data_IF_075374660453
#
_entry.id   IF_075374660453
#
_cell.length_a   1.000
_cell.length_b   1.000
_cell.length_c   1.000
_cell.angle_alpha   90.00
_cell.angle_beta   90.00
_cell.angle_gamma   90.00
#
_symmetry.space_group_name_H-M   'P 1'
#
loop_
_entity.id
_entity.type
_entity.pdbx_description
1 polymer ?
#
# COMPACT_ATOMS: atom_id res chain seq x y z
N UNK A 1 10.28 -38.74 -12.59
CA UNK A 1 9.48 -38.92 -13.58
C UNK A 1 8.09 -39.39 -13.38
N UNK A 2 7.05 -38.93 -12.77
CA UNK A 2 5.75 -39.33 -12.67
C UNK A 2 5.35 -40.14 -14.12
N UNK A 3 4.69 -41.18 -14.43
CA UNK A 3 4.02 -41.70 -14.84
C UNK A 3 2.73 -40.83 -15.01
N UNK A 4 2.28 -40.08 -16.42
CA UNK A 4 0.96 -39.83 -16.51
C UNK A 4 -0.02 -40.76 -17.11
N UNK A 5 -0.80 -41.30 -16.16
CA UNK A 5 -1.79 -42.14 -16.33
C UNK A 5 -3.17 -41.38 -16.88
N UNK A 6 -3.51 -42.05 -17.88
CA UNK A 6 -4.80 -41.29 -18.90
C UNK A 6 -5.78 -41.55 -17.64
N UNK A 7 -6.91 -40.42 -17.59
CA UNK A 7 -8.07 -40.30 -16.76
C UNK A 7 -8.88 -41.59 -17.31
N UNK A 8 -9.02 -42.07 -18.46
CA UNK A 8 -9.75 -42.90 -19.09
C UNK A 8 -9.05 -44.75 -18.33
N UNK A 9 -8.20 -44.54 -18.00
CA UNK A 9 -7.47 -45.63 -17.18
C UNK A 9 -7.33 -45.96 -15.83
N UNK A 10 -7.76 -44.80 -14.92
CA UNK A 10 -8.01 -44.40 -13.47
C UNK A 10 -9.85 -45.73 -13.20
N UNK A 11 -9.33 -46.65 -12.97
CA UNK A 11 -10.18 -47.71 -12.55
C UNK A 11 -10.19 -47.47 -11.04
N UNK A 12 -11.38 -47.43 -10.31
CA UNK A 12 -11.98 -47.29 -9.00
C UNK A 12 -11.41 -48.22 -8.39
N UNK A 13 -10.30 -48.44 -8.02
CA UNK A 13 -9.56 -49.62 -6.91
C UNK A 13 -10.35 -49.57 -5.99
N UNK A 14 -11.08 -50.17 -5.44
CA UNK A 14 -12.22 -50.73 -4.36
C UNK A 14 -11.47 -50.35 -3.02
N UNK A 15 -11.43 -48.75 -2.54
CA UNK A 15 -10.69 -48.80 -1.40
C UNK A 15 -10.50 -47.35 -0.93
N UNK A 16 -10.48 -46.14 -2.15
CA UNK A 16 -10.75 -44.91 -1.80
C UNK A 16 -12.41 -44.53 -1.00
N UNK A 17 -11.89 -44.16 0.44
CA UNK A 17 -12.86 -43.53 1.00
C UNK A 17 -12.80 -42.12 0.69
N UNK A 18 -13.78 -41.08 0.90
CA UNK A 18 -13.87 -39.69 0.49
C UNK A 18 -12.84 -39.36 1.30
N UNK A 19 -12.50 -39.69 2.88
CA UNK A 19 -12.07 -39.57 3.56
C UNK A 19 -10.21 -39.55 3.55
N UNK A 20 -9.86 -40.60 2.49
CA UNK A 20 -8.64 -40.91 2.04
C UNK A 20 -8.23 -39.76 1.24
N UNK A 21 -8.76 -39.74 0.10
CA UNK A 21 -8.13 -38.38 -0.99
C UNK A 21 -8.19 -37.20 -0.42
N UNK A 22 -9.11 -36.21 0.58
CA UNK A 22 -8.41 -35.14 1.26
C UNK A 22 -7.26 -34.99 2.09
N UNK A 23 -7.23 -36.73 3.00
CA UNK A 23 -5.68 -36.57 3.17
C UNK A 23 -4.70 -36.54 2.19
N UNK A 24 -4.81 -37.22 1.83
CA UNK A 24 -4.08 -37.44 0.25
C UNK A 24 -3.67 -35.75 -0.40
N UNK A 25 -4.74 -34.94 -0.72
CA UNK A 25 -4.80 -33.08 -0.97
C UNK A 25 -3.99 -33.01 0.51
N UNK A 26 -4.50 -33.09 1.59
CA UNK A 26 -3.79 -32.33 2.68
C UNK A 26 -2.13 -32.41 2.39
N UNK A 27 -1.50 -33.60 2.26
CA UNK A 27 -0.10 -34.03 2.63
C UNK A 27 0.50 -33.56 1.37
N UNK A 28 -0.03 -33.75 -0.13
CA UNK A 28 0.07 -32.84 -1.48
C UNK A 28 0.19 -31.49 -0.82
N UNK A 29 -0.48 -30.49 0.04
CA UNK A 29 -0.66 -29.61 -0.20
C UNK A 29 0.74 -29.06 0.70
N UNK A 30 0.80 -29.90 1.83
CA UNK A 30 2.01 -29.23 2.71
C UNK A 30 3.02 -29.41 1.79
N UNK A 31 3.21 -29.95 0.85
CA UNK A 31 4.63 -30.00 0.11
C UNK A 31 4.86 -28.71 -0.45
N UNK A 32 3.69 -28.39 -1.48
CA UNK A 32 3.42 -27.92 -2.04
C UNK A 32 3.88 -26.01 -2.37
N UNK A 33 4.20 -25.33 -3.35
CA UNK A 33 4.32 -24.28 -2.78
C UNK A 33 3.79 -23.28 -2.31
N UNK A 34 2.26 -23.57 -2.27
CA UNK A 34 1.56 -22.93 -1.81
C UNK A 34 1.02 -22.90 0.26
N UNK A 35 1.24 -24.58 0.28
CA UNK A 35 1.35 -25.11 1.47
C UNK A 35 2.74 -24.40 1.93
N UNK A 36 3.95 -24.19 1.71
CA UNK A 36 4.82 -23.28 1.78
C UNK A 36 4.75 -21.79 2.49
N UNK A 37 3.93 -21.29 1.33
CA UNK A 37 3.92 -19.79 1.93
C UNK A 37 2.82 -19.84 2.63
N UNK A 38 1.55 -20.70 3.02
CA UNK A 38 0.71 -20.52 4.03
C UNK A 38 1.15 -20.55 5.14
N UNK A 39 2.74 -21.88 5.25
CA UNK A 39 3.32 -21.70 6.76
C UNK A 39 3.43 -20.35 7.03
N UNK A 40 4.29 -19.72 5.71
CA UNK A 40 4.89 -18.24 5.96
C UNK A 40 3.91 -17.02 6.97
N UNK A 41 3.01 -17.81 6.83
CA UNK A 41 1.72 -16.39 7.56
C UNK A 41 0.79 -16.99 9.04
N UNK A 42 1.26 -16.01 9.71
CA UNK A 42 0.24 -16.60 11.23
C UNK A 42 -0.93 -16.08 11.04
N UNK A 43 -2.25 -16.68 10.02
CA UNK A 43 -3.73 -16.15 9.79
C UNK A 43 -4.09 -15.94 11.28
N UNK A 44 -4.39 -16.76 12.01
CA UNK A 44 -5.29 -16.71 13.44
C UNK A 44 -4.52 -15.64 14.09
N UNK A 45 -3.21 -15.26 14.59
CA UNK A 45 -2.98 -14.13 14.66
C UNK A 45 -3.01 -12.92 14.16
N UNK A 46 -3.01 -12.14 13.02
CA UNK A 46 -3.41 -11.69 12.18
C UNK A 46 -5.17 -11.46 12.34
N UNK A 47 -5.84 -12.59 12.06
CA UNK A 47 -7.60 -12.17 12.09
C UNK A 47 -7.81 -12.12 13.82
N UNK A 48 -7.20 -12.38 14.82
CA UNK A 48 -7.65 -11.91 16.03
C UNK A 48 -7.12 -10.35 15.85
N UNK A 49 -5.78 -9.52 15.59
CA UNK A 49 -5.68 -8.61 15.25
C UNK A 49 -6.26 -7.43 14.74
N UNK A 50 -6.58 -8.26 13.87
CA UNK A 50 -7.76 -7.11 12.66
C UNK A 50 -9.51 -7.14 13.82
N UNK A 51 -9.25 -8.27 14.59
CA UNK A 51 -10.67 -8.06 15.21
C UNK A 51 -12.05 -8.87 14.15
N UNK A 52 -11.53 -9.66 13.52
CA UNK A 52 -12.01 -10.31 12.13
C UNK A 52 -13.36 -11.84 13.23
N UNK A 53 -14.23 -11.31 13.37
CA UNK A 53 -15.53 -12.38 13.37
C UNK A 53 -16.72 -12.88 12.79
N UNK A 54 -16.52 -13.90 12.90
CA UNK A 54 -17.16 -14.53 12.38
C UNK A 54 -18.71 -14.45 13.00
N UNK A 55 -19.80 -13.79 11.75
CA UNK A 55 -21.36 -13.51 12.33
C UNK A 55 -21.95 -14.23 13.61
N UNK A 56 -22.28 -14.29 14.65
CA UNK A 56 -22.98 -15.38 15.17
C UNK A 56 -24.27 -15.72 14.67
N UNK A 57 -25.04 -14.67 14.30
CA UNK A 57 -26.40 -14.55 13.86
C UNK A 57 -26.44 -14.15 12.42
N UNK A 58 -27.50 -14.89 11.46
CA UNK A 58 -27.05 -15.36 10.03
C UNK A 58 -26.70 -16.04 9.65
N UNK A 59 -26.52 -15.99 8.13
CA UNK A 59 -26.17 -16.07 7.03
C UNK A 59 -24.40 -16.53 7.14
N UNK A 60 -24.12 -17.70 7.23
CA UNK A 60 -22.49 -17.92 7.89
C UNK A 60 -21.76 -17.39 6.29
N UNK A 61 -20.86 -17.01 6.86
CA UNK A 61 -20.18 -16.30 5.54
C UNK A 61 -19.43 -17.52 5.03
N UNK A 62 -19.05 -17.86 3.94
CA UNK A 62 -17.94 -18.62 2.97
C UNK A 62 -16.81 -18.83 3.48
N UNK A 63 -16.45 -17.89 3.94
CA UNK A 63 -15.20 -17.65 4.29
C UNK A 63 -14.83 -17.59 5.76
N UNK A 64 -13.63 -18.00 6.47
CA UNK A 64 -13.31 -18.19 8.09
C UNK A 64 -12.80 -17.20 8.29
N UNK A 65 -12.53 -15.93 9.02
CA UNK A 65 -11.45 -14.78 9.34
C UNK A 65 -10.40 -14.92 8.75
N UNK A 66 -9.93 -16.25 8.48
CA UNK A 66 -8.31 -16.39 8.45
C UNK A 66 -8.23 -16.55 7.20
N UNK A 67 -9.63 -17.35 6.28
CA UNK A 67 -10.26 -17.32 4.65
C UNK A 67 -10.15 -16.50 3.90
N UNK A 68 -10.47 -15.06 5.02
CA UNK A 68 -10.55 -14.16 4.23
C UNK A 68 -8.99 -13.38 4.00
N UNK A 69 -8.66 -13.36 4.84
CA UNK A 69 -7.00 -13.13 5.30
C UNK A 69 -6.31 -13.81 3.69
N UNK A 70 -6.38 -14.91 3.97
CA UNK A 70 -5.32 -15.74 2.82
C UNK A 70 -6.35 -15.79 1.73
N UNK A 71 -6.87 -15.48 1.16
CA UNK A 71 -7.64 -15.09 -0.21
C UNK A 71 -7.20 -13.84 -0.69
N UNK A 72 -7.04 -12.42 0.23
CA UNK A 72 -6.14 -11.73 0.05
C UNK A 72 -5.04 -11.44 -0.17
N UNK A 73 -4.42 -12.86 0.44
CA UNK A 73 -2.45 -12.77 -0.07
C UNK A 73 -2.52 -13.79 -1.42
N UNK A 74 -3.91 -14.63 -1.59
CA UNK A 74 -3.35 -15.45 -2.71
C UNK A 74 -3.41 -14.37 -3.99
N UNK A 75 -4.63 -13.34 -3.87
CA UNK A 75 -5.37 -12.88 -5.13
C UNK A 75 -3.80 -11.90 -5.82
N UNK A 76 -3.44 -11.28 -5.16
CA UNK A 76 -1.67 -11.06 -5.44
C UNK A 76 -0.94 -11.56 -5.84
N UNK A 77 -0.62 -12.71 -5.53
CA UNK A 77 0.03 -13.80 -5.59
C UNK A 77 0.07 -14.47 -6.84
N UNK A 78 -1.05 -14.75 -7.61
CA UNK A 78 -1.41 -15.29 -8.54
C UNK A 78 -1.69 -14.50 -10.16
N UNK A 79 -1.74 -12.89 -9.79
CA UNK A 79 -2.55 -11.47 -10.48
C UNK A 79 -3.32 -11.72 -11.21
N UNK A 80 -4.39 -12.74 -10.64
CA UNK A 80 -5.74 -12.74 -11.65
C UNK A 80 -6.73 -11.82 -11.59
N UNK A 81 -7.73 -11.50 -12.40
CA UNK A 81 -8.82 -11.25 -12.04
C UNK A 81 -10.00 -11.42 -11.12
N UNK A 82 -10.90 -10.83 -10.15
CA UNK A 82 -11.92 -11.23 -9.27
C UNK A 82 -12.51 -12.17 -9.73
N UNK A 83 -13.05 -12.49 -11.06
CA UNK A 83 -13.49 -13.63 -11.60
C UNK A 83 -12.60 -14.96 -12.01
N UNK A 84 -11.82 -14.88 -12.53
CA UNK A 84 -10.77 -15.52 -12.53
C UNK A 84 -10.19 -16.41 -11.58
N UNK A 85 -10.24 -15.51 -9.99
CA UNK A 85 -9.43 -16.45 -9.19
C UNK A 85 -10.68 -17.01 -8.34
N UNK A 86 -12.20 -16.69 -8.33
CA UNK A 86 -13.23 -17.55 -7.83
C UNK A 86 -13.16 -19.14 -8.59
N UNK A 87 -12.96 -18.76 -10.10
CA UNK A 87 -13.42 -19.74 -10.81
C UNK A 87 -12.02 -20.94 -10.26
N UNK A 88 -10.70 -20.49 -10.32
CA UNK A 88 -9.87 -21.31 -9.94
C UNK A 88 -9.88 -21.56 -8.19
N UNK A 89 -10.51 -21.04 -8.10
CA UNK A 89 -10.90 -21.33 -6.51
C UNK A 89 -11.95 -22.70 -6.54
N UNK A 90 -12.88 -22.52 -7.03
CA UNK A 90 -13.75 -23.67 -7.71
C UNK A 90 -13.42 -24.85 -8.10
N UNK A 91 -12.11 -25.05 -9.36
CA UNK A 91 -11.60 -25.99 -9.59
C UNK A 91 -10.89 -26.32 -8.90
N UNK A 92 -9.92 -25.62 -7.97
CA UNK A 92 -8.33 -26.26 -7.54
C UNK A 92 -8.47 -26.47 -6.03
N UNK A 93 -8.64 -27.53 -5.68
CA UNK A 93 -8.75 -27.51 -4.10
C UNK A 93 -7.40 -27.26 -3.09
N UNK A 94 -5.76 -27.21 -3.52
CA UNK A 94 -4.96 -26.39 -3.08
C UNK A 94 -5.47 -24.80 -2.31
N UNK A 95 -5.94 -24.41 -3.57
CA UNK A 95 -6.90 -22.72 -3.23
C UNK A 95 -7.83 -22.78 -2.10
N UNK A 96 -8.41 -23.71 -2.28
CA UNK A 96 -9.74 -24.14 -0.95
C UNK A 96 -9.30 -24.33 0.30
N UNK A 97 -7.77 -25.39 0.17
CA UNK A 97 -7.57 -25.76 1.25
C UNK A 97 -5.91 -24.42 2.05
N UNK A 98 -5.69 -23.50 1.12
CA UNK A 98 -5.36 -22.26 1.26
C UNK A 98 -5.86 -21.23 2.01
N UNK A 99 -7.66 -21.29 1.41
CA UNK A 99 -8.36 -20.54 2.13
C UNK A 99 -9.16 -21.32 3.45
N UNK A 100 -9.00 -22.10 3.26
CA UNK A 100 -9.82 -22.74 4.60
C UNK A 100 -11.38 -22.95 4.53
N UNK A 101 -11.56 -23.07 2.91
CA UNK A 101 -13.10 -23.66 2.37
C UNK A 101 -13.02 -24.73 1.65
N UNK A 102 -14.66 -25.26 1.90
CA UNK A 102 -14.61 -26.39 1.43
C UNK A 102 -15.98 -26.22 0.04
N UNK A 103 -15.43 -26.04 -0.86
CA UNK A 103 -16.65 -25.57 -2.02
C UNK A 103 -17.39 -26.98 -2.82
N UNK A 104 -18.62 -27.04 -2.88
CA UNK A 104 -18.98 -28.49 -3.51
C UNK A 104 -19.38 -27.74 -4.34
N UNK A 105 -18.75 -29.01 -5.26
CA UNK A 105 -18.82 -29.14 -6.98
C UNK A 105 -19.96 -28.79 -7.55
N UNK A 106 -21.19 -29.13 -7.03
CA UNK A 106 -22.52 -29.29 -7.64
C UNK A 106 -23.16 -27.64 -7.75
N UNK A 107 -22.63 -27.21 -6.31
CA UNK A 107 -22.50 -25.33 -6.14
C UNK A 107 -21.60 -24.68 -6.05
N UNK A 108 -20.78 -24.38 -7.48
CA UNK A 108 -19.94 -23.47 -7.27
C UNK A 108 -20.52 -22.07 -6.72
N UNK A 109 -19.06 -21.18 -6.35
CA UNK A 109 -19.54 -19.88 -6.34
C UNK A 109 -19.28 -19.36 -6.97
N UNK A 110 -20.40 -18.49 -7.60
CA UNK A 110 -20.95 -17.61 -9.23
C UNK A 110 -20.49 -16.53 -8.84
N UNK A 111 -20.53 -15.84 -7.62
CA UNK A 111 -20.28 -14.53 -7.46
C UNK A 111 -19.15 -13.82 -7.11
N UNK A 112 -18.41 -13.08 -8.20
CA UNK A 112 -16.83 -12.88 -7.85
C UNK A 112 -17.32 -11.34 -6.67
N UNK A 113 -18.25 -10.90 -7.11
CA UNK A 113 -18.50 -9.68 -5.87
C UNK A 113 -17.53 -9.89 -4.61
N UNK A 114 -17.39 -11.44 -3.79
CA UNK A 114 -17.06 -11.64 -3.10
C UNK A 114 -16.00 -11.21 -2.86
N UNK A 115 -14.81 -11.14 -3.63
CA UNK A 115 -13.35 -10.79 -3.64
C UNK A 115 -13.31 -9.54 -3.01
N UNK A 116 -13.98 -8.45 -3.67
CA UNK A 116 -14.61 -7.15 -3.67
C UNK A 116 -14.70 -6.92 -2.01
N UNK A 117 -15.98 -7.77 -1.55
CA UNK A 117 -16.22 -7.45 -0.11
C UNK A 117 -15.53 -7.62 0.73
N UNK A 118 -14.87 -8.59 0.54
CA UNK A 118 -13.78 -8.96 1.76
C UNK A 118 -13.04 -8.08 1.51
N UNK A 119 -12.07 -7.87 0.64
CA UNK A 119 -11.01 -6.27 0.03
C UNK A 119 -11.80 -5.22 1.08
N UNK A 120 -12.66 -4.96 1.08
CA UNK A 120 -14.04 -3.55 2.11
C UNK A 120 -13.99 -4.05 3.39
N UNK A 121 -14.00 -5.24 3.37
CA UNK A 121 -14.14 -5.52 5.30
C UNK A 121 -12.80 -5.45 5.83
N UNK A 122 -11.66 -6.09 5.48
CA UNK A 122 -10.46 -5.93 5.75
C UNK A 122 -9.80 -4.30 5.59
N UNK A 123 -10.14 -3.75 4.69
CA UNK A 123 -9.78 -2.52 4.68
C UNK A 123 -10.06 -1.40 5.45
N UNK A 124 -11.33 -1.67 5.92
CA UNK A 124 -11.44 -1.02 7.07
C UNK A 124 -11.02 -1.31 8.57
N UNK A 125 -10.61 -2.41 8.44
CA UNK A 125 -9.74 -2.74 9.77
C UNK A 125 -8.04 -2.84 9.95
N UNK A 126 -7.55 -2.42 8.44
CA UNK A 126 -6.20 -2.60 8.25
C UNK A 126 -5.42 -1.54 8.88
N UNK A 127 -4.91 -1.91 10.09
CA UNK A 127 -3.26 -1.47 10.46
C UNK A 127 -2.36 -2.03 10.35
N UNK A 128 -1.39 -0.92 9.54
CA UNK A 128 -0.15 -1.84 9.41
C UNK A 128 0.81 -1.57 10.27
N UNK A 129 0.98 -0.72 11.23
CA UNK A 129 1.54 -0.60 12.11
C UNK A 129 1.49 -1.78 12.95
N UNK A 130 0.20 -1.96 13.89
CA UNK A 130 0.20 -3.09 14.39
C UNK A 130 -0.09 -5.03 13.82
N UNK A 131 -0.06 -4.57 12.84
CA UNK A 131 -0.09 -6.01 11.74
C UNK A 131 1.54 -6.43 11.25
N UNK A 132 2.19 -5.66 11.21
CA UNK A 132 3.97 -5.59 10.45
C UNK A 132 4.94 -5.72 11.89
N UNK A 133 4.38 -6.16 13.18
CA UNK A 133 5.54 -6.49 14.38
C UNK A 133 4.93 -8.09 13.98
N UNK A 134 3.20 -8.33 14.02
CA UNK A 134 3.40 -9.86 14.29
C UNK A 134 4.13 -10.74 12.90
N UNK A 135 4.02 -10.24 11.79
CA UNK A 135 4.36 -11.27 11.02
C UNK A 135 5.87 -10.66 10.93
N UNK A 136 6.75 -9.54 11.32
CA UNK A 136 8.01 -9.74 12.14
C UNK A 136 8.69 -10.84 12.60
N UNK A 137 7.90 -10.88 13.66
CA UNK A 137 7.89 -11.40 14.78
C UNK A 137 7.81 -13.09 14.09
N UNK A 138 6.77 -13.24 13.66
CA UNK A 138 6.86 -14.65 12.97
C UNK A 138 7.64 -15.04 11.88
N UNK A 139 8.69 -14.31 11.21
CA UNK A 139 9.48 -14.18 10.08
C UNK A 139 10.63 -13.95 10.83
N UNK A 140 10.91 -13.81 11.70
CA UNK A 140 12.24 -13.47 12.88
C UNK A 140 12.90 -14.99 12.59
N UNK A 141 12.78 -15.90 12.76
CA UNK A 141 13.27 -17.37 12.99
C UNK A 141 13.86 -17.71 11.61
N UNK A 142 13.19 -17.27 10.51
CA UNK A 142 13.49 -17.78 8.71
C UNK A 142 14.05 -16.60 8.26
N UNK A 143 14.81 -15.78 9.09
CA UNK A 143 15.61 -14.54 8.56
C UNK A 143 17.17 -15.04 8.93
N UNK A 144 17.89 -14.66 8.14
CA UNK A 144 19.72 -14.64 8.09
C UNK A 144 20.06 -13.56 8.02
N UNK A 145 21.13 -13.28 9.22
CA UNK A 145 22.02 -11.82 9.10
C UNK A 145 20.74 -10.52 9.21
N UNK A 146 20.20 -10.81 10.56
CA UNK A 146 19.28 -9.15 11.13
C UNK A 146 19.70 -8.03 11.57
N UNK A 147 21.51 -8.38 11.15
CA UNK A 147 22.37 -6.95 11.34
C UNK A 147 22.24 -6.08 10.41
N UNK A 148 21.83 -6.53 9.00
CA UNK A 148 21.48 -6.31 7.65
C UNK A 148 20.48 -5.60 7.30
N UNK A 149 20.42 -4.41 7.09
CA UNK A 149 18.86 -3.86 6.63
C UNK A 149 19.06 -3.69 5.27
N UNK A 150 18.56 -4.66 4.67
CA UNK A 150 18.82 -5.07 2.77
C UNK A 150 17.32 -4.03 2.48
N UNK A 151 17.38 -2.73 2.20
CA UNK A 151 16.33 -1.78 1.47
C UNK A 151 16.64 -2.75 -0.17
N UNK A 152 15.58 -2.49 -1.08
CA UNK A 152 15.41 -2.82 -2.33
C UNK A 152 15.77 -1.60 -2.83
N UNK A 153 16.57 -2.11 -4.22
CA UNK A 153 16.73 -0.72 -4.53
C UNK A 153 16.01 -0.26 -5.94
N UNK A 154 14.85 -1.12 -5.99
CA UNK A 154 14.14 -0.21 -6.65
C UNK A 154 12.41 0.69 -5.73
N UNK A 155 12.63 -0.03 -4.44
CA UNK A 155 12.35 1.21 -3.69
C UNK A 155 13.05 2.79 -3.00
N UNK A 156 13.61 3.00 -3.84
CA UNK A 156 14.10 4.70 -3.59
C UNK A 156 12.67 5.19 -3.25
N UNK A 157 12.70 5.53 -1.93
CA UNK A 157 11.39 6.13 -1.36
C UNK A 157 11.52 7.80 -2.12
N UNK A 158 10.39 7.98 -3.24
CA UNK A 158 10.43 9.03 -3.82
C UNK A 158 10.89 10.37 -3.06
N UNK A 159 10.62 10.58 -1.78
CA UNK A 159 10.33 11.75 -0.84
C UNK A 159 12.22 11.64 -0.17
N UNK A 160 12.97 10.14 -0.13
CA UNK A 160 13.86 10.54 0.59
C UNK A 160 14.86 10.62 -0.49
N UNK A 161 15.17 12.06 -0.30
CA UNK A 161 16.18 12.61 -1.27
C UNK A 161 17.58 12.76 -0.75
N UNK A 162 18.93 13.08 -1.07
CA UNK A 162 19.34 13.50 0.00
C UNK A 162 19.68 14.77 -0.34
N UNK A 163 19.65 15.49 0.75
CA UNK A 163 19.18 17.06 1.30
C UNK A 163 20.17 18.03 0.53
N UNK A 164 20.49 19.13 -0.63
CA UNK A 164 20.94 19.50 -1.19
C UNK A 164 20.24 20.63 -0.98
N UNK A 165 21.03 22.34 -0.83
CA UNK A 165 20.41 23.66 -0.84
C UNK A 165 19.53 24.03 -1.82
N UNK A 166 19.61 23.51 -3.00
CA UNK A 166 18.52 23.37 -4.17
C UNK A 166 17.52 22.98 -4.24
N UNK A 167 17.61 22.04 -3.16
CA UNK A 167 16.05 21.15 -3.72
C UNK A 167 15.59 21.84 -2.15
N UNK A 168 15.99 22.11 -0.94
CA UNK A 168 15.67 22.41 0.42
C UNK A 168 14.68 23.48 0.03
N UNK A 169 15.77 24.84 -0.67
CA UNK A 169 14.83 25.80 -1.32
C UNK A 169 13.74 25.83 -1.98
N UNK A 170 13.43 24.51 -3.16
CA UNK A 170 12.58 24.19 -3.48
C UNK A 170 11.18 23.72 -2.62
N UNK A 171 11.65 23.05 -2.21
CA UNK A 171 10.41 22.34 -1.26
C UNK A 171 9.82 23.54 -0.26
N UNK A 172 11.02 24.03 0.46
CA UNK A 172 10.42 25.52 1.42
C UNK A 172 9.30 26.29 0.23
N UNK A 173 9.83 26.50 -1.18
CA UNK A 173 9.19 27.63 -2.09
C UNK A 173 8.06 26.72 -2.44
N UNK A 174 7.67 25.80 -2.62
CA UNK A 174 6.18 25.22 -2.90
C UNK A 174 5.69 24.75 -1.72
N UNK A 175 6.22 24.59 -0.36
CA UNK A 175 5.20 24.54 0.21
C UNK A 175 4.74 26.21 0.95
N UNK A 176 5.74 26.74 0.76
CA UNK A 176 5.30 28.39 1.29
C UNK A 176 4.17 28.81 -0.12
N UNK A 177 4.15 28.66 -1.18
CA UNK A 177 3.48 28.83 -1.90
C UNK A 177 1.79 28.19 -1.72
N UNK A 178 2.35 26.70 -2.00
CA UNK A 178 0.43 26.05 -1.58
C UNK A 178 -0.41 26.67 -0.35
N UNK A 179 0.64 27.31 0.84
CA UNK A 179 0.03 27.91 1.75
C UNK A 179 -0.68 29.23 1.15
N UNK A 180 0.23 30.02 0.57
CA UNK A 180 -0.02 31.14 0.30
C UNK A 180 -2.03 31.32 -0.71
N UNK A 181 -1.28 30.30 -0.88
CA UNK A 181 -2.52 30.11 -2.57
C UNK A 181 -3.79 29.55 -1.53
N UNK A 182 -3.84 28.29 -0.67
CA UNK A 182 -4.89 28.12 0.31
C UNK A 182 -5.49 29.30 1.37
N UNK A 183 -4.40 30.42 1.87
CA UNK A 183 -4.70 31.31 2.43
C UNK A 183 -5.73 32.30 1.95
N UNK A 184 -5.19 32.74 0.62
CA UNK A 184 -5.86 33.65 -0.68
C UNK A 184 -6.83 33.31 -0.53
N UNK A 185 -7.42 31.99 -1.01
CA UNK A 185 -8.98 31.31 -1.44
C UNK A 185 -9.43 31.28 0.03
N UNK A 186 -9.23 31.16 1.18
CA UNK A 186 -9.95 31.32 2.97
C UNK A 186 -10.31 32.57 2.85
N UNK A 187 -9.64 33.67 2.43
CA UNK A 187 -9.83 34.96 2.39
C UNK A 187 -10.68 35.66 1.21
N UNK A 188 -10.87 35.13 0.45
CA UNK A 188 -11.03 35.42 -0.47
C UNK A 188 -10.44 36.84 -1.41
N UNK A 189 -8.93 36.82 -1.01
CA UNK A 189 -8.09 37.74 -1.75
C UNK A 189 -7.37 37.34 -2.92
N UNK A 190 -7.34 38.54 -3.63
CA UNK A 190 -7.06 37.91 -5.09
C UNK A 190 -5.23 37.32 -4.85
N UNK A 191 -5.01 36.45 -5.22
CA UNK A 191 -2.92 36.42 -5.64
C UNK A 191 -2.74 37.25 -6.13
N UNK A 192 -1.05 37.58 -5.26
CA UNK A 192 -0.64 38.68 -6.02
C UNK A 192 0.46 37.84 -7.29
N UNK A 193 0.25 38.07 -8.59
CA UNK A 193 1.41 37.39 -8.93
C UNK A 193 2.74 37.62 -9.06
N UNK A 194 3.44 36.09 -9.26
CA UNK A 194 4.20 35.81 -8.84
C UNK A 194 5.26 35.00 -10.23
N UNK A 195 6.71 34.82 -10.08
CA UNK A 195 7.15 34.02 -11.03
C UNK A 195 7.07 32.67 -10.92
N UNK A 196 6.59 32.10 -10.22
CA UNK A 196 6.44 30.89 -9.54
C UNK A 196 6.64 29.93 -11.12
N UNK A 197 5.58 30.01 -11.58
CA UNK A 197 5.63 28.92 -12.56
C UNK A 197 6.52 28.74 -13.37
N UNK A 198 7.17 29.69 -14.39
CA UNK A 198 8.78 29.86 -14.40
C UNK A 198 9.69 29.46 -13.82
N UNK A 199 9.79 29.45 -12.78
CA UNK A 199 10.79 28.88 -11.89
C UNK A 199 10.68 27.81 -11.85
N UNK A 200 9.57 27.75 -11.37
CA UNK A 200 9.18 25.74 -11.83
C UNK A 200 9.53 24.82 -12.69
N UNK A 201 9.22 25.61 -13.57
CA UNK A 201 9.44 24.77 -15.10
C UNK A 201 11.17 24.71 -15.14
N UNK A 202 11.88 25.91 -14.90
CA UNK A 202 13.23 26.24 -14.63
C UNK A 202 14.04 25.20 -14.21
N UNK A 203 13.68 25.07 -12.92
CA UNK A 203 13.92 24.08 -11.71
C UNK A 203 13.38 22.49 -12.04
N UNK A 204 12.39 22.22 -12.69
CA UNK A 204 12.16 20.89 -13.04
C UNK A 204 13.31 20.28 -14.17
N UNK A 205 13.26 21.47 -15.44
CA UNK A 205 14.16 21.13 -16.31
C UNK A 205 15.88 21.07 -15.90
N UNK A 206 16.40 21.85 -14.39
CA UNK A 206 17.54 21.39 -14.14
C UNK A 206 17.56 20.09 -12.78
N UNK A 207 16.19 19.81 -12.24
CA UNK A 207 16.27 18.61 -11.69
C UNK A 207 16.38 17.41 -12.38
N UNK A 208 16.08 17.64 -13.96
CA UNK A 208 16.10 16.29 -15.23
C UNK A 208 17.79 16.29 -15.66
N UNK A 209 18.19 16.66 -15.33
CA UNK A 209 19.60 16.60 -15.79
C UNK A 209 20.58 16.02 -15.36
N UNK A 210 21.16 14.71 -15.68
CA UNK A 210 22.28 13.85 -15.18
C UNK A 210 23.73 14.71 -14.76
N UNK A 211 23.99 15.26 -15.39
CA UNK A 211 25.13 16.10 -14.69
C UNK A 211 25.17 17.76 -14.67
N UNK A 212 25.24 18.27 -13.70
CA UNK A 212 24.70 19.73 -13.32
C UNK A 212 26.06 20.35 -13.44
N UNK A 213 26.44 21.43 -14.01
CA UNK A 213 27.27 22.50 -14.15
C UNK A 213 27.08 23.26 -12.86
N UNK A 214 28.40 24.04 -12.53
CA UNK A 214 28.72 24.57 -11.13
C UNK A 214 27.64 26.21 -11.85
N UNK A 215 27.78 26.44 -12.74
CA UNK A 215 27.53 27.79 -13.25
C UNK A 215 25.57 27.47 -13.13
N UNK A 216 25.09 26.96 -13.36
CA UNK A 216 23.32 26.41 -13.90
C UNK A 216 23.38 26.00 -12.56
N UNK A 217 24.08 25.38 -11.30
CA UNK A 217 23.76 25.25 -10.14
C UNK A 217 23.62 27.16 -9.36
N UNK A 218 24.56 27.24 -9.46
CA UNK A 218 24.05 29.04 -9.38
C UNK A 218 23.04 29.78 -9.46
N UNK A 219 22.60 29.76 -10.48
CA UNK A 219 21.84 30.42 -11.98
C UNK A 219 20.58 29.77 -11.07
N UNK A 220 20.69 28.78 -10.81
CA UNK A 220 18.59 28.31 -10.31
C UNK A 220 19.27 28.45 -8.93
N UNK A 221 19.91 28.37 -7.97
CA UNK A 221 19.97 28.76 -6.44
C UNK A 221 19.85 30.01 -6.31
N UNK A 222 20.55 31.67 -7.18
CA UNK A 222 19.55 32.59 -7.44
C UNK A 222 18.24 32.84 -7.41
N UNK A 223 17.85 32.18 -8.65
CA UNK A 223 16.03 32.16 -8.87
C UNK A 223 15.22 31.80 -7.66
N UNK A 224 15.48 30.94 -7.10
CA UNK A 224 14.87 30.31 -5.80
C UNK A 224 15.13 31.35 -4.71
N UNK A 225 16.24 31.43 -4.23
CA UNK A 225 16.46 32.93 -3.28
C UNK A 225 15.47 34.10 -3.55
N UNK A 226 15.83 34.56 -4.89
CA UNK A 226 14.63 35.78 -5.26
C UNK A 226 12.91 35.68 -5.19
N UNK A 227 12.91 33.96 -5.53
CA UNK A 227 11.42 33.53 -5.14
C UNK A 227 10.79 33.81 -3.95
N UNK A 228 11.80 32.96 -3.17
CA UNK A 228 11.68 33.07 -1.97
C UNK A 228 11.70 34.03 -1.15
N UNK A 229 12.53 35.15 -1.55
CA UNK A 229 12.59 36.50 -0.85
C UNK A 229 11.18 37.31 -1.59
N UNK A 230 10.39 37.36 -2.76
CA UNK A 230 9.30 37.89 -2.92
C UNK A 230 8.37 36.80 -2.01
N UNK A 231 8.20 35.99 -1.73
CA UNK A 231 7.21 34.90 -1.22
C UNK A 231 7.33 35.12 0.23
N UNK A 232 8.19 35.76 0.71
CA UNK A 232 8.29 36.03 2.54
C UNK A 232 8.14 37.33 2.42
N UNK A 233 8.38 38.05 1.45
CA UNK A 233 8.00 39.80 1.49
C UNK A 233 6.27 39.65 1.19
N UNK A 234 5.84 38.85 0.33
CA UNK A 234 4.29 39.08 0.11
C UNK A 234 3.53 38.70 1.46
N UNK A 235 4.41 37.35 2.11
CA UNK A 235 3.95 37.31 3.32
C UNK A 235 4.16 37.89 4.26
N UNK A 236 4.88 38.79 4.38
CA UNK A 236 5.55 40.14 5.39
C UNK A 236 4.64 41.42 4.92
N UNK A 237 4.70 41.55 3.36
CA UNK A 237 3.69 43.11 3.60
C UNK A 237 2.86 42.78 3.08
N UNK A 238 2.09 41.44 3.46
CA UNK A 238 0.07 40.93 3.75
C UNK A 238 0.00 42.02 4.85
N UNK A 239 0.11 43.32 5.08
CA UNK A 239 -1.05 44.21 5.85
C UNK A 239 -2.05 44.41 5.50
N UNK A 240 -3.45 44.90 6.34
CA UNK A 240 -4.74 44.15 6.22
C UNK A 240 -5.08 45.12 5.98
N UNK A 241 -6.34 44.42 4.97
CA UNK A 241 -7.61 45.11 5.10
C UNK A 241 -7.83 46.14 6.40
N UNK A 242 -7.99 47.30 6.39
CA UNK A 242 -8.51 48.11 7.41
C UNK A 242 -9.33 47.79 9.37
N UNK A 243 -9.59 46.54 9.07
CA UNK A 243 -10.61 45.32 9.80
C UNK A 243 -9.75 44.30 10.00
N UNK A 244 -9.14 43.30 11.01
CA UNK A 244 -9.39 42.45 11.51
C UNK A 244 -7.96 42.27 12.95
N UNK A 245 -8.47 41.72 14.02
CA UNK A 245 -8.39 41.29 15.23
C UNK A 245 -6.60 40.55 15.15
N UNK A 246 -6.53 41.42 16.42
CA UNK A 246 -4.82 40.27 16.99
C UNK A 246 -4.75 39.43 16.66
N UNK A 247 -6.09 38.50 16.10
CA UNK A 247 -6.03 36.91 16.22
C UNK A 247 -4.89 36.28 15.14
N UNK A 248 -4.98 37.29 13.99
CA UNK A 248 -4.05 36.97 12.64
C UNK A 248 -2.76 36.77 12.72
N UNK A 249 -2.20 37.59 13.53
CA UNK A 249 -0.75 37.56 13.96
C UNK A 249 -0.19 36.65 14.91
N UNK A 250 -1.07 36.09 15.90
CA UNK A 250 -0.57 34.92 16.46
C UNK A 250 -0.83 34.02 16.15
N UNK A 251 -1.44 33.49 14.75
CA UNK A 251 -1.17 32.33 13.75
C UNK A 251 -0.40 32.24 12.83
N UNK A 252 0.42 33.52 12.28
CA UNK A 252 1.41 33.49 11.84
C UNK A 252 2.67 33.11 12.71
N UNK A 253 2.97 33.49 13.48
CA UNK A 253 4.10 32.91 14.77
C UNK A 253 4.42 31.67 15.08
N UNK A 254 2.26 31.27 15.37
CA UNK A 254 2.03 29.46 15.33
C UNK A 254 3.13 28.55 14.23
N UNK A 255 2.74 29.36 13.14
CA UNK A 255 3.37 28.43 11.83
C UNK A 255 4.79 28.41 11.19
N UNK A 256 5.73 29.00 12.00
CA UNK A 256 6.80 29.64 11.17
C UNK A 256 7.93 28.69 12.84
N UNK A 257 7.46 28.14 13.58
CA UNK A 257 7.86 27.73 14.84
C UNK A 257 7.19 25.86 15.50
N UNK A 258 6.52 24.96 14.47
CA UNK A 258 6.22 23.79 14.80
C UNK A 258 6.88 22.61 13.42
#
# INVERSE_FOLDING_TARGET
MVEIQKISEIEPRLGFTEFDMLKKYRQSFATSELGRLHVLFSFSELARQMHLKSPALGRKSYFSPEGKIALMILKPYTNFSDSQLIERLNCNIHYQLFCGVQIDPLHPLTNPKIVSAIRQELADRLDIESLQPILADHWKPYLENLHVCMTDATCYESHLRFPTDTKLLWEGIVWLHRHLCKHCRILHIQHLRNKYLDVSRAYLAYSKLRKRKKSQTRMVKRRLLQLLGISISNVLRGNPPKNINKKCMNFMASVCFK
#
